data_IF_191888122686
#
_entry.id   IF_191888122686
#
_cell.length_a   1.000
_cell.length_b   1.000
_cell.length_c   1.000
_cell.angle_alpha   90.00
_cell.angle_beta   90.00
_cell.angle_gamma   90.00
#
_symmetry.space_group_name_H-M   'P 1'
#
loop_
_entity.id
_entity.type
_entity.pdbx_description
1 polymer ?
#
# COMPACT_ATOMS: atom_id res chain seq x y z
N UNK A 1 -11.91 -14.85 -8.41
CA UNK A 1 -11.41 -13.39 -7.95
C UNK A 1 -11.03 -13.36 -6.70
N UNK A 2 -10.25 -14.92 -6.48
CA UNK A 2 -9.23 -15.14 -4.82
C UNK A 2 -7.96 -14.51 -5.35
N UNK A 3 -7.30 -13.92 -5.96
CA UNK A 3 -6.17 -13.24 -5.95
C UNK A 3 -5.83 -12.37 -5.98
N UNK A 4 -7.20 -11.19 -6.13
CA UNK A 4 -6.64 -9.78 -5.46
C UNK A 4 -6.78 -9.69 -3.90
N UNK A 5 -7.71 -10.54 -3.13
CA UNK A 5 -7.46 -10.71 -1.64
C UNK A 5 -5.88 -11.21 -1.32
N UNK A 6 -5.24 -12.20 -2.12
CA UNK A 6 -4.45 -13.35 -0.51
C UNK A 6 -3.15 -11.62 -1.34
N UNK A 7 -3.42 -11.34 -2.71
CA UNK A 7 -2.72 -9.89 -2.75
C UNK A 7 -2.41 -8.64 -1.78
N UNK A 8 -3.41 -8.30 -1.66
CA UNK A 8 -3.80 -7.35 -0.37
C UNK A 8 -3.16 -7.83 0.91
N UNK A 9 -3.32 -8.81 1.52
CA UNK A 9 -3.43 -9.12 2.74
C UNK A 9 -1.55 -9.78 2.82
N UNK A 10 -0.89 -9.98 1.89
CA UNK A 10 0.44 -10.07 1.57
C UNK A 10 1.58 -8.63 1.46
N UNK A 11 0.64 -8.08 0.77
CA UNK A 11 1.29 -6.88 0.75
C UNK A 11 1.24 -6.45 2.09
N UNK A 12 -0.24 -6.24 2.56
CA UNK A 12 -0.45 -5.32 3.75
C UNK A 12 0.71 -5.90 5.38
N UNK A 13 1.02 -7.22 4.82
CA UNK A 13 1.68 -7.50 6.33
C UNK A 13 3.46 -7.70 5.93
N UNK A 14 3.44 -7.65 4.31
CA UNK A 14 4.87 -7.17 4.25
C UNK A 14 5.45 -5.42 4.48
N UNK A 15 4.50 -5.16 4.10
CA UNK A 15 4.52 -3.17 4.29
C UNK A 15 4.68 -3.20 5.46
N UNK A 16 4.14 -3.77 6.18
CA UNK A 16 4.43 -3.18 8.02
C UNK A 16 5.15 -3.84 8.68
N UNK A 17 5.87 -4.60 8.23
CA UNK A 17 6.74 -5.83 9.16
C UNK A 17 8.33 -4.70 8.38
N UNK A 18 8.17 -4.47 7.03
CA UNK A 18 9.16 -3.56 6.75
C UNK A 18 9.63 -2.47 7.63
N UNK A 19 8.31 -1.43 7.76
CA UNK A 19 8.54 -0.34 8.41
C UNK A 19 8.70 -0.10 9.82
N UNK A 20 7.91 -1.82 10.34
CA UNK A 20 8.91 -2.09 11.80
C UNK A 20 10.59 -1.82 11.52
N UNK A 21 10.83 -2.72 10.70
CA UNK A 21 11.68 -3.15 10.66
C UNK A 21 13.06 -1.44 10.65
N UNK A 22 12.80 -0.93 9.67
CA UNK A 22 13.15 0.38 8.92
C UNK A 22 13.39 1.01 10.52
N UNK A 23 11.98 1.33 11.24
CA UNK A 23 12.42 1.75 12.47
C UNK A 23 13.70 1.60 13.18
N UNK A 24 13.18 0.25 13.71
CA UNK A 24 14.33 -0.21 14.48
C UNK A 24 16.20 -0.03 13.83
N UNK A 25 16.06 -0.01 13.00
CA UNK A 25 17.38 0.03 12.54
C UNK A 25 17.58 1.65 12.26
N UNK A 26 16.46 2.59 12.14
CA UNK A 26 17.24 3.81 12.07
C UNK A 26 17.46 4.25 14.08
N UNK A 27 16.77 3.57 14.38
CA UNK A 27 17.09 4.10 15.82
C UNK A 27 17.87 3.40 16.40
N UNK A 28 18.52 2.26 15.70
CA UNK A 28 20.00 1.40 16.30
C UNK A 28 21.15 2.07 15.84
N UNK A 29 21.06 2.73 14.30
CA UNK A 29 22.05 3.25 13.97
C UNK A 29 22.40 4.63 14.30
N UNK A 30 21.49 5.38 15.02
CA UNK A 30 21.49 6.58 15.69
C UNK A 30 22.15 6.63 17.02
N UNK A 31 21.65 5.56 17.99
CA UNK A 31 22.22 4.94 18.84
C UNK A 31 23.79 4.71 19.11
N UNK A 32 24.07 4.03 17.81
CA UNK A 32 25.55 3.65 17.73
C UNK A 32 26.25 4.51 17.40
N UNK A 33 25.90 5.90 16.94
CA UNK A 33 26.51 7.38 16.22
C UNK A 33 27.00 6.73 14.80
N UNK A 34 26.72 5.88 14.22
CA UNK A 34 26.92 5.21 12.71
C UNK A 34 26.37 6.49 11.78
N UNK A 35 25.13 6.99 12.17
CA UNK A 35 24.15 8.35 11.32
C UNK A 35 24.77 9.68 11.84
N UNK A 36 24.84 10.35 11.21
CA UNK A 36 24.52 11.85 11.56
C UNK A 36 22.94 12.32 11.79
N UNK A 37 22.82 13.41 12.78
CA UNK A 37 21.30 14.18 13.15
C UNK A 37 20.72 13.94 11.58
N UNK A 38 21.69 15.10 10.73
CA UNK A 38 20.61 15.40 9.18
C UNK A 38 20.66 14.33 8.91
N UNK A 39 21.41 12.81 8.87
CA UNK A 39 21.30 12.03 7.97
C UNK A 39 20.25 11.02 8.58
N UNK A 40 19.73 10.95 9.90
CA UNK A 40 18.60 10.64 10.66
C UNK A 40 17.30 11.00 10.24
N UNK A 41 17.31 12.17 10.42
CA UNK A 41 16.42 13.49 10.01
C UNK A 41 15.81 12.92 8.79
N UNK A 42 16.52 12.94 7.32
CA UNK A 42 16.36 13.00 6.43
C UNK A 42 15.65 11.45 6.19
N UNK A 43 16.21 10.44 6.77
CA UNK A 43 15.75 9.02 6.42
C UNK A 43 14.57 8.88 7.41
N UNK A 44 14.61 9.70 7.96
CA UNK A 44 12.99 9.32 9.28
C UNK A 44 12.00 9.71 8.17
N UNK A 45 12.22 10.92 7.54
CA UNK A 45 11.23 11.51 6.58
C UNK A 45 10.99 10.86 5.60
N UNK A 46 11.67 9.63 5.08
CA UNK A 46 10.99 8.91 4.26
C UNK A 46 10.29 7.74 4.78
N UNK A 47 11.24 7.16 6.25
CA UNK A 47 10.20 6.15 6.64
C UNK A 47 8.82 6.99 6.81
N UNK A 48 8.73 7.77 7.49
CA UNK A 48 7.36 8.36 8.03
C UNK A 48 6.66 8.57 6.94
N UNK A 49 6.80 9.03 5.45
CA UNK A 49 6.26 8.77 4.41
C UNK A 49 5.64 7.72 3.55
N UNK A 50 6.73 6.45 4.00
CA UNK A 50 6.21 5.13 3.48
C UNK A 50 5.07 4.24 4.67
N UNK A 51 5.35 4.66 5.94
CA UNK A 51 4.15 4.28 7.24
C UNK A 51 2.62 5.48 6.72
N UNK A 52 2.74 6.42 5.84
CA UNK A 52 1.75 7.19 5.63
C UNK A 52 1.11 6.37 4.59
N UNK A 53 1.73 6.14 3.50
CA UNK A 53 1.63 5.43 2.35
C UNK A 53 0.59 4.21 2.37
N UNK A 54 1.21 3.61 3.48
CA UNK A 54 0.45 2.37 3.70
C UNK A 54 -0.84 2.98 4.88
N UNK A 55 -1.04 3.47 5.64
CA UNK A 55 -2.42 3.67 6.17
C UNK A 55 -3.24 4.38 5.26
N UNK A 56 -2.64 4.99 4.48
CA UNK A 56 -3.45 5.78 2.96
C UNK A 56 -4.45 4.08 2.73
N UNK A 57 -3.10 3.16 2.25
CA UNK A 57 -4.31 2.19 1.50
C UNK A 57 -4.79 1.46 2.15
N UNK A 58 -4.68 0.97 3.70
CA UNK A 58 -5.62 0.28 4.69
C UNK A 58 -6.49 1.24 5.44
N UNK A 59 -6.69 2.58 4.85
CA UNK A 59 -8.13 3.75 5.00
C UNK A 59 -8.59 3.36 3.61
N UNK A 60 -8.19 3.13 2.82
CA UNK A 60 -8.85 2.80 1.43
C UNK A 60 -9.42 1.74 1.74
N UNK A 61 -9.06 0.81 2.08
CA UNK A 61 -9.56 -0.34 2.13
C UNK A 61 -10.66 -0.86 3.49
N UNK A 62 -10.40 0.27 4.00
CA UNK A 62 -11.73 0.25 5.27
C UNK A 62 -12.85 0.96 4.95
N UNK A 63 -12.80 2.24 3.88
CA UNK A 63 -13.88 3.22 3.46
C UNK A 63 -14.40 2.88 2.29
N UNK A 64 -13.53 1.97 1.95
CA UNK A 64 -14.25 1.40 0.63
C UNK A 64 -13.83 2.59 -0.89
N UNK A 65 -13.23 3.52 -0.42
CA UNK A 65 -12.91 4.46 -1.41
C UNK A 65 -11.76 3.70 -2.65
N UNK A 66 -12.19 4.19 -3.85
CA UNK A 66 -11.85 3.42 -5.03
C UNK A 66 -10.51 3.90 -5.27
N UNK A 67 -10.85 5.38 -5.27
CA UNK A 67 -9.55 6.53 -5.99
C UNK A 67 -8.74 6.49 -4.58
N UNK A 68 -8.56 6.34 -3.52
CA UNK A 68 -7.59 6.59 -2.52
C UNK A 68 -6.76 4.98 -2.71
N UNK A 69 -7.93 4.10 -3.12
CA UNK A 69 -7.15 2.97 -3.00
C UNK A 69 -5.87 2.75 -3.90
N UNK A 70 -6.35 3.36 -5.89
CA UNK A 70 -5.86 3.44 -6.94
C UNK A 70 -3.89 4.19 -6.66
N UNK A 71 -4.78 5.56 -5.49
CA UNK A 71 -3.72 6.03 -5.48
C UNK A 71 -2.30 5.92 -5.05
N UNK A 72 -2.83 4.69 -3.23
CA UNK A 72 -2.10 4.32 -2.81
C UNK A 72 -1.37 3.23 -3.18
N UNK A 73 -1.74 2.37 -3.51
CA UNK A 73 -1.24 1.08 -4.25
C UNK A 73 0.04 1.60 -5.72
N UNK A 74 -0.56 2.97 -6.25
CA UNK A 74 0.55 3.40 -7.21
C UNK A 74 1.48 4.03 -6.21
N UNK A 75 1.76 4.63 -5.41
CA UNK A 75 2.64 4.74 -4.28
C UNK A 75 3.21 3.88 -3.58
N UNK A 76 2.74 2.87 -3.26
CA UNK A 76 3.01 1.60 -2.51
C UNK A 76 4.01 1.01 -3.92
N UNK A 77 3.97 0.94 -4.90
CA UNK A 77 4.27 0.08 -5.87
C UNK A 77 5.61 1.03 -6.22
N UNK A 78 5.92 2.16 -5.78
CA UNK A 78 7.05 2.88 -6.03
C UNK A 78 8.12 2.31 -4.70
N UNK A 79 7.56 2.70 -3.75
CA UNK A 79 8.25 1.93 -2.56
C UNK A 79 8.97 0.82 -2.49
N UNK A 80 7.90 -0.38 -3.10
CA UNK A 80 7.96 -1.95 -3.43
C UNK A 80 9.37 -2.00 -4.37
N UNK A 81 9.51 -0.99 -5.27
CA UNK A 81 10.57 -1.01 -6.58
C UNK A 81 12.05 -0.54 -5.80
N UNK A 82 11.63 0.53 -5.11
CA UNK A 82 12.79 0.92 -4.57
C UNK A 82 13.62 0.02 -3.44
N UNK A 83 12.80 -0.69 -2.76
CA UNK A 83 13.48 -1.58 -1.65
C UNK A 83 13.59 -3.16 -2.40
N UNK A 84 13.66 -3.11 -3.48
CA UNK A 84 14.12 -4.38 -4.02
C UNK A 84 13.08 -5.83 -4.15
N UNK A 85 11.64 -4.78 -3.81
CA UNK A 85 10.37 -6.16 -3.96
C UNK A 85 9.91 -6.32 -5.51
N UNK A 86 10.82 -6.43 -6.44
CA UNK A 86 10.05 -6.72 -7.78
C UNK A 86 9.22 -6.96 -7.95
N UNK A 87 9.17 -8.56 -7.37
CA UNK A 87 7.31 -9.29 -7.73
C UNK A 87 6.40 -8.32 -7.09
N UNK A 88 6.51 -8.42 -5.96
CA UNK A 88 4.71 -7.14 -5.57
C UNK A 88 5.02 -5.98 -6.16
N UNK A 89 6.12 -5.23 -7.03
CA UNK A 89 5.83 -4.02 -7.71
C UNK A 89 5.44 -4.12 -8.98
N UNK A 90 5.79 -5.66 -9.65
CA UNK A 90 5.25 -5.86 -10.65
C UNK A 90 3.79 -6.09 -10.75
N UNK A 91 3.31 -6.89 -9.95
CA UNK A 91 2.11 -7.21 -9.32
C UNK A 91 0.86 -6.03 -9.22
N UNK A 92 1.65 -5.01 -8.59
CA UNK A 92 1.28 -3.77 -8.09
C UNK A 92 0.82 -3.38 -9.26
N UNK A 93 1.86 -3.23 -10.67
CA UNK A 93 1.74 -2.47 -11.56
C UNK A 93 0.72 -3.26 -12.88
N UNK A 94 0.76 -4.62 -13.21
CA UNK A 94 -0.43 -5.02 -13.47
C UNK A 94 -1.60 -5.14 -12.64
N UNK A 95 -1.77 -5.06 -11.96
CA UNK A 95 -2.81 -4.14 -10.90
C UNK A 95 -3.91 -3.30 -11.74
N UNK A 96 -2.85 -2.31 -11.51
CA UNK A 96 -2.92 -0.98 -11.83
C UNK A 96 -3.78 -0.93 -13.59
N UNK A 97 -3.02 -1.79 -14.28
CA UNK A 97 -3.32 -2.08 -15.62
C UNK A 97 -4.39 -2.38 -16.09
N UNK A 98 -4.86 -3.37 -14.92
CA UNK A 98 -6.53 -4.15 -14.98
C UNK A 98 -7.29 -2.90 -14.79
N UNK A 99 -7.02 -2.50 -13.87
CA UNK A 99 -8.04 -1.58 -12.94
C UNK A 99 -8.35 -0.42 -13.77
N UNK A 100 -7.34 0.30 -14.72
CA UNK A 100 -7.76 1.09 -15.84
C UNK A 100 -8.52 0.95 -16.91
N UNK A 101 -8.52 -0.55 -17.66
CA UNK A 101 -9.57 -1.02 -18.56
C UNK A 101 -10.86 -1.70 -17.35
N UNK A 102 -10.55 -1.65 -16.38
CA UNK A 102 -11.99 -2.20 -15.40
C UNK A 102 -13.53 -1.85 -16.28
N UNK A 103 -13.64 -0.12 -16.49
CA UNK A 103 -14.80 -0.02 -17.03
C UNK A 103 -14.99 -0.22 -18.39
N UNK A 104 -14.18 -0.35 -19.59
CA UNK A 104 -14.32 -0.97 -20.57
C UNK A 104 -14.95 -2.46 -21.02
N UNK A 105 -14.24 -3.20 -19.67
CA UNK A 105 -14.43 -4.88 -19.83
C UNK A 105 -15.72 -5.28 -18.30
N UNK A 106 -16.58 -4.44 -17.66
CA UNK A 106 -17.53 -4.66 -17.10
C UNK A 106 -18.77 -4.12 -17.69
N UNK A 107 -20.16 -4.59 -17.45
CA UNK A 107 -21.53 -3.65 -17.43
C UNK A 107 -21.24 -2.68 -16.86
N UNK A 108 -21.82 -1.18 -17.02
CA UNK A 108 -21.84 -0.11 -16.20
C UNK A 108 -22.31 -0.64 -14.71
N UNK A 109 -23.18 -1.52 -14.64
CA UNK A 109 -24.13 -1.36 -13.44
C UNK A 109 -22.90 -2.34 -12.52
N UNK A 110 -22.25 -3.14 -12.78
CA UNK A 110 -21.96 -3.73 -11.84
C UNK A 110 -20.17 -3.09 -11.92
N UNK A 111 -19.43 -1.80 -12.50
CA UNK A 111 -18.28 -0.93 -12.55
C UNK A 111 -19.02 -0.20 -11.33
N UNK A 112 -20.12 0.34 -11.54
CA UNK A 112 -20.80 1.41 -9.92
C UNK A 112 -21.18 0.43 -8.82
N UNK A 113 -21.31 -0.21 -8.71
CA UNK A 113 -21.53 -1.44 -7.88
C UNK A 113 -20.05 -1.78 -6.95
N UNK A 114 -19.03 -2.70 -7.61
CA UNK A 114 -17.63 -2.17 -7.41
C UNK A 114 -17.32 -1.04 -7.06
N UNK A 115 -17.38 -0.29 -7.36
CA UNK A 115 -16.52 1.28 -7.13
C UNK A 115 -17.27 2.21 -6.15
N UNK A 116 -18.54 1.83 -6.10
CA UNK A 116 -19.38 2.91 -5.11
C UNK A 116 -19.71 2.31 -3.94
N UNK A 117 -19.66 0.69 -4.24
CA UNK A 117 -19.86 0.11 -2.62
C UNK A 117 -19.29 -0.62 -2.40
N UNK A 118 -17.61 -0.50 -2.81
CA UNK A 118 -16.77 -1.35 -2.28
C UNK A 118 -16.35 -2.48 -2.56
N UNK A 119 -17.27 -3.49 -3.22
CA UNK A 119 -17.07 -4.52 -3.78
C UNK A 119 -15.70 -5.20 -3.65
N UNK A 120 -14.41 -4.06 -4.04
CA UNK A 120 -13.27 -3.87 -4.50
C UNK A 120 -12.35 -4.43 -3.26
N UNK A 121 -12.57 -4.52 -2.06
CA UNK A 121 -11.92 -5.14 -0.96
C UNK A 121 -13.13 -6.10 -0.06
N UNK A 122 -12.80 -7.08 0.80
CA UNK A 122 -13.28 -7.89 1.40
C UNK A 122 -13.31 -7.23 2.69
N UNK A 123 -14.04 -6.72 3.60
CA UNK A 123 -14.08 -6.27 5.25
C UNK A 123 -14.33 -7.38 5.86
N UNK A 124 -13.65 -7.45 7.27
CA UNK A 124 -13.21 -8.56 8.22
C UNK A 124 -14.20 -8.06 9.34
N UNK A 125 -14.94 -6.38 9.43
CA UNK A 125 -15.71 -5.89 10.14
C UNK A 125 -16.15 -4.61 9.89
N UNK A 126 -17.19 -4.50 10.17
CA UNK A 126 -17.99 -2.77 9.92
C UNK A 126 -17.14 -1.74 10.63
N UNK A 127 -15.96 -2.31 11.65
CA UNK A 127 -15.29 -1.26 12.26
C UNK A 127 -14.35 -0.29 11.25
N UNK A 128 -14.48 0.83 11.65
CA UNK A 128 -13.25 1.56 10.30
C UNK A 128 -12.08 1.86 11.03
N UNK A 129 -11.61 1.36 12.05
CA UNK A 129 -10.40 0.77 12.84
C UNK A 129 -10.20 -0.08 13.91
#
# INVERSE_FOLDING_TARGET
>A
MANGHAYARGLRALSLSQAAIGLLILEYCEKIGFLSGSVVENLGGIHHEEVSVMHDFVRAEGTDNWDLHLDSVQRVSVHLHAAGHIHYAKSAHLYLQNMSKLKASLPDQEFELFVSEGYFAVRRSDKFW
#
